data_IF_521054652444
#
_entry.id   IF_521054652444
#
_cell.length_a   1.000
_cell.length_b   1.000
_cell.length_c   1.000
_cell.angle_alpha   90.00
_cell.angle_beta   90.00
_cell.angle_gamma   90.00
#
_symmetry.space_group_name_H-M   'P 1'
#
loop_
_entity.id
_entity.type
_entity.pdbx_description
1 polymer ?
#
# COMPACT_ATOMS: atom_id res chain seq x y z
N UNK A 1 -16.87 -4.08 -26.23
CA UNK A 1 -17.16 -2.93 -25.49
C UNK A 1 -16.90 -3.71 -23.72
N UNK A 2 -17.59 -5.09 -23.80
CA UNK A 2 -17.82 -5.37 -22.12
C UNK A 2 -16.54 -5.68 -21.41
N UNK A 3 -15.48 -5.95 -22.33
CA UNK A 3 -14.03 -6.12 -21.39
C UNK A 3 -13.47 -5.35 -21.11
N UNK A 4 -13.25 -3.74 -21.88
CA UNK A 4 -13.39 -2.55 -21.44
C UNK A 4 -14.47 -1.80 -19.94
N UNK A 5 -15.28 -2.41 -20.35
CA UNK A 5 -16.13 -1.75 -19.04
C UNK A 5 -15.74 -2.64 -17.85
N UNK A 6 -15.52 -4.09 -17.76
CA UNK A 6 -15.19 -4.69 -17.01
C UNK A 6 -13.82 -4.44 -16.45
N UNK A 7 -13.16 -4.30 -16.90
CA UNK A 7 -11.46 -4.03 -16.74
C UNK A 7 -11.53 -2.41 -15.74
N UNK A 8 -12.20 -1.71 -16.74
CA UNK A 8 -12.54 0.04 -15.92
C UNK A 8 -13.19 -0.27 -14.27
N UNK A 9 -14.12 -1.05 -14.29
CA UNK A 9 -14.60 -1.52 -12.74
C UNK A 9 -13.64 -2.03 -12.01
N UNK A 10 -12.85 -2.90 -12.50
CA UNK A 10 -12.14 -3.55 -11.78
C UNK A 10 -11.15 -3.05 -11.12
N UNK A 11 -10.37 -1.95 -12.03
CA UNK A 11 -9.41 -0.85 -11.90
C UNK A 11 -9.93 0.43 -10.89
N UNK A 12 -11.30 0.83 -11.02
CA UNK A 12 -11.84 1.52 -10.34
C UNK A 12 -11.85 1.11 -8.56
N UNK A 13 -12.39 -0.28 -8.16
CA UNK A 13 -12.94 -1.30 -7.14
C UNK A 13 -11.27 -1.02 -6.60
N UNK A 14 -9.95 -1.41 -7.49
CA UNK A 14 -8.59 -1.11 -6.97
C UNK A 14 -8.35 -0.18 -6.52
N UNK A 15 -8.55 0.99 -7.35
CA UNK A 15 -8.02 2.26 -6.41
C UNK A 15 -8.93 2.64 -5.53
N UNK A 16 -9.88 2.13 -5.31
CA UNK A 16 -11.42 2.03 -4.30
C UNK A 16 -10.48 1.83 -3.20
N UNK A 17 -9.89 0.78 -3.16
CA UNK A 17 -9.49 -0.01 -2.11
C UNK A 17 -8.02 0.54 -1.45
N UNK A 18 -7.47 0.91 -2.73
CA UNK A 18 -6.08 1.72 -1.86
C UNK A 18 -6.11 2.71 -1.59
N UNK A 19 -7.16 3.52 -1.95
CA UNK A 19 -7.98 4.88 -0.89
C UNK A 19 -8.04 4.55 0.17
N UNK A 20 -8.89 3.79 0.78
CA UNK A 20 -8.85 3.03 1.95
C UNK A 20 -7.94 2.18 2.67
N UNK A 21 -7.04 1.71 2.06
CA UNK A 21 -5.65 1.63 2.96
C UNK A 21 -5.33 2.80 3.40
N UNK A 22 -4.58 3.75 2.14
CA UNK A 22 -4.06 5.07 3.03
C UNK A 22 -4.63 6.39 3.63
N UNK A 23 -6.54 5.64 3.84
CA UNK A 23 -7.18 6.24 4.49
C UNK A 23 -6.80 5.63 5.88
N UNK A 24 -6.84 4.28 6.27
CA UNK A 24 -6.14 3.34 7.48
C UNK A 24 -4.86 3.74 7.97
N UNK A 25 -3.84 4.28 6.59
CA UNK A 25 -2.93 4.99 7.26
C UNK A 25 -2.94 6.11 8.46
N UNK A 26 -3.90 6.83 7.61
CA UNK A 26 -4.25 7.98 8.43
C UNK A 26 -4.57 7.94 10.06
N UNK A 27 -5.42 6.82 9.71
CA UNK A 27 -5.86 6.43 11.36
C UNK A 27 -5.05 5.27 12.38
N UNK A 28 -3.64 6.41 12.59
CA UNK A 28 -3.42 5.97 13.81
C UNK A 28 -3.85 6.55 15.23
N UNK A 29 -4.16 6.17 16.09
CA UNK A 29 -3.88 6.27 17.41
C UNK A 29 -2.42 5.92 17.95
N UNK A 30 -1.28 5.71 17.08
CA UNK A 30 -0.02 5.61 16.95
C UNK A 30 0.76 6.76 17.54
N UNK A 31 0.35 6.98 19.04
CA UNK A 31 0.76 8.12 19.68
C UNK A 31 2.19 6.79 20.37
N UNK A 32 2.93 6.26 19.52
CA UNK A 32 4.16 5.39 20.28
C UNK A 32 4.68 5.68 20.87
N UNK A 33 5.28 5.68 22.02
CA UNK A 33 6.09 6.63 22.41
C UNK A 33 7.17 5.23 22.99
N UNK A 34 8.44 5.72 22.13
CA UNK A 34 10.05 4.68 22.55
C UNK A 34 10.66 4.25 21.48
N UNK A 35 12.10 4.09 21.10
CA UNK A 35 12.42 4.14 20.36
C UNK A 35 12.46 4.37 18.97
N UNK A 36 11.30 3.42 18.51
CA UNK A 36 10.59 3.16 17.02
C UNK A 36 9.77 4.29 16.57
N UNK A 37 9.04 5.06 17.29
CA UNK A 37 8.58 6.23 17.48
C UNK A 37 8.79 6.86 15.76
N UNK A 38 10.12 7.10 15.68
CA UNK A 38 10.57 7.86 14.40
C UNK A 38 10.15 6.43 13.05
N UNK A 39 10.87 5.41 13.35
CA UNK A 39 10.52 4.33 12.34
C UNK A 39 8.94 4.39 11.95
N UNK A 40 8.26 4.05 13.14
CA UNK A 40 6.99 4.26 12.61
C UNK A 40 6.23 5.58 11.71
N UNK A 41 6.31 6.85 11.89
CA UNK A 41 6.01 7.82 11.52
C UNK A 41 6.60 7.95 10.18
N UNK A 42 7.91 7.17 9.74
CA UNK A 42 8.90 7.50 8.47
C UNK A 42 7.58 6.75 7.85
N UNK A 43 7.62 4.91 8.13
CA UNK A 43 7.17 4.32 7.89
C UNK A 43 5.63 4.59 6.62
N UNK A 44 4.74 5.63 7.69
CA UNK A 44 3.39 5.83 7.34
C UNK A 44 3.76 6.80 6.13
N UNK A 45 4.61 7.79 6.50
CA UNK A 45 4.50 9.07 5.52
C UNK A 45 5.23 8.55 3.76
N UNK A 46 5.84 7.64 4.22
CA UNK A 46 6.38 7.25 2.77
C UNK A 46 5.82 6.26 2.44
N UNK A 47 5.25 5.43 3.18
CA UNK A 47 4.08 4.45 2.86
C UNK A 47 2.93 5.06 1.59
N UNK A 48 2.75 6.38 2.69
CA UNK A 48 1.16 7.00 1.62
C UNK A 48 1.76 7.82 0.81
N UNK A 49 3.06 8.43 0.49
CA UNK A 49 3.48 8.72 -0.59
C UNK A 49 3.89 7.96 -1.75
N UNK A 50 3.81 6.75 -1.36
CA UNK A 50 4.16 5.77 -2.57
C UNK A 50 2.84 5.20 -3.20
N UNK A 51 1.50 5.66 -2.20
CA UNK A 51 0.47 5.21 -2.57
C UNK A 51 -0.17 6.36 -3.48
N UNK A 52 -0.23 7.42 -2.83
CA UNK A 52 -0.57 8.78 -4.35
C UNK A 52 0.62 8.74 -5.34
N UNK A 53 1.69 8.39 -5.16
CA UNK A 53 2.06 8.05 -6.51
C UNK A 53 1.26 6.80 -7.48
N UNK A 54 0.80 5.85 -6.67
CA UNK A 54 0.14 4.75 -7.59
C UNK A 54 -1.27 5.68 -8.15
N UNK A 55 -2.03 6.28 -7.22
CA UNK A 55 -3.01 7.12 -7.61
C UNK A 55 -3.05 8.03 -8.54
N UNK A 56 -1.73 9.05 -8.35
CA UNK A 56 -1.41 10.02 -9.29
C UNK A 56 -0.87 9.75 -10.81
N UNK A 57 -0.92 8.19 -11.19
CA UNK A 57 -0.52 7.84 -12.61
C UNK A 57 -1.19 8.09 -13.35
N UNK A 58 -1.42 9.16 -14.31
CA UNK A 58 -1.84 9.43 -15.06
C UNK A 58 -2.16 8.19 -16.79
N UNK A 59 -1.75 7.39 -16.52
CA UNK A 59 -1.62 6.15 -17.37
C UNK A 59 -1.53 5.12 -16.28
N UNK A 60 -2.82 3.72 -17.43
CA UNK A 60 -2.04 2.27 -16.75
C UNK A 60 -1.21 1.77 -16.60
N UNK A 61 -0.37 2.63 -17.27
CA UNK A 61 1.45 1.64 -17.46
C UNK A 61 1.53 2.41 -16.41
N UNK A 62 1.85 3.86 -15.79
CA UNK A 62 2.61 4.22 -15.06
C UNK A 62 2.17 4.34 -13.53
N UNK A 63 0.63 3.57 -13.40
CA UNK A 63 0.01 2.61 -12.29
C UNK A 63 0.53 1.48 -12.02
N UNK A 64 1.05 1.09 -13.20
CA UNK A 64 1.42 -0.59 -12.94
C UNK A 64 2.47 -0.47 -12.18
N UNK A 65 4.09 0.63 -12.50
CA UNK A 65 4.93 0.94 -12.91
C UNK A 65 5.01 1.34 -10.92
N UNK A 66 4.49 2.10 -10.53
CA UNK A 66 4.43 2.71 -9.09
C UNK A 66 3.64 1.55 -8.44
N UNK A 67 2.77 0.85 -8.55
CA UNK A 67 2.15 -0.21 -8.09
C UNK A 67 3.62 -1.61 -7.44
N UNK A 68 4.39 -1.99 -8.99
CA UNK A 68 5.39 -2.39 -8.71
C UNK A 68 6.46 -2.13 -7.51
N UNK A 69 6.43 -0.88 -7.75
CA UNK A 69 7.54 -0.24 -6.71
C UNK A 69 7.16 -0.20 -5.42
N UNK A 70 5.80 0.18 -5.66
CA UNK A 70 5.20 0.29 -3.98
C UNK A 70 5.00 -1.27 -3.29
N UNK A 71 4.88 -2.54 -4.33
CA UNK A 71 4.90 -3.93 -3.65
C UNK A 71 6.13 -4.13 -3.22
N UNK A 72 7.02 -3.83 -4.15
CA UNK A 72 8.78 -3.96 -3.21
C UNK A 72 8.84 -3.25 -2.24
N UNK A 73 8.12 -2.38 -1.90
CA UNK A 73 8.75 -1.30 -0.42
C UNK A 73 8.46 -1.73 0.51
N UNK A 74 6.56 -2.39 0.26
CA UNK A 74 6.00 -3.13 1.32
C UNK A 74 6.64 -4.29 1.73
N UNK A 75 6.84 -5.22 0.93
CA UNK A 75 7.93 -5.99 1.10
C UNK A 75 9.07 -6.44 2.50
N UNK A 76 9.46 -4.85 1.75
CA UNK A 76 10.77 -4.75 2.46
C UNK A 76 10.75 -4.40 4.16
N UNK A 77 9.55 -3.70 3.93
CA UNK A 77 9.29 -2.63 5.20
C UNK A 77 8.54 -4.37 6.29
N UNK A 78 7.67 -5.27 5.36
CA UNK A 78 7.02 -6.30 6.09
C UNK A 78 8.69 -7.40 6.54
N UNK A 79 9.52 -7.21 6.53
CA UNK A 79 10.56 -7.92 6.88
C UNK A 79 11.59 -6.88 8.22
N UNK A 80 11.11 -5.62 7.62
CA UNK A 80 12.06 -4.63 9.27
C UNK A 80 11.21 -5.00 9.61
N UNK A 81 9.92 -4.64 9.72
CA UNK A 81 8.53 -5.02 10.98
C UNK A 81 8.87 -6.56 11.76
N UNK A 82 9.20 -8.00 10.66
CA UNK A 82 9.44 -8.63 11.18
C UNK A 82 10.59 -9.01 11.80
N UNK A 83 11.74 -8.20 11.92
CA UNK A 83 12.60 -8.15 12.68
C UNK A 83 12.56 -7.15 14.07
N UNK A 84 11.94 -6.42 14.42
CA UNK A 84 11.39 -5.62 15.82
C UNK A 84 11.00 -6.65 16.83
N UNK A 85 11.27 -6.39 18.06
CA UNK A 85 10.27 -7.18 19.30
C UNK A 85 9.04 -7.61 19.02
N UNK A 86 9.05 -8.60 19.52
CA UNK A 86 7.20 -8.41 19.52
C UNK A 86 6.73 -7.77 21.22
N UNK A 87 5.49 -7.80 20.67
CA UNK A 87 4.59 -7.12 21.78
C UNK A 87 5.05 -4.89 21.65
N UNK A 88 6.26 -4.71 20.78
CA UNK A 88 6.23 -3.42 20.41
C UNK A 88 5.11 -2.74 20.06
N UNK A 89 4.10 -1.67 20.63
CA UNK A 89 3.39 -0.62 21.01
C UNK A 89 1.91 -1.73 19.62
N UNK A 90 2.31 -0.70 18.49
CA UNK A 90 1.37 -1.12 17.45
C UNK A 90 1.79 -2.02 15.94
N UNK A 91 2.79 -2.45 16.07
CA UNK A 91 3.39 -3.74 15.51
C UNK A 91 2.33 -4.34 14.32
N UNK A 92 2.00 -5.31 15.05
CA UNK A 92 0.96 -6.02 14.74
C UNK A 92 -0.48 -5.43 14.00
N UNK A 93 -0.68 -4.25 14.40
CA UNK A 93 -1.84 -3.89 13.24
C UNK A 93 -0.90 -3.04 11.92
N UNK A 94 -0.05 -2.54 12.39
CA UNK A 94 1.18 -2.29 11.04
C UNK A 94 1.21 -3.19 10.20
N UNK A 95 1.66 -4.33 10.68
CA UNK A 95 2.00 -5.52 9.84
C UNK A 95 0.52 -6.07 8.90
N UNK A 96 -0.82 -5.71 9.99
CA UNK A 96 -1.60 -6.06 8.85
C UNK A 96 -2.41 -5.39 7.90
N UNK A 97 -1.95 -3.69 8.42
CA UNK A 97 -2.58 -2.87 7.41
C UNK A 97 -1.35 -2.92 5.98
N UNK A 98 -0.04 -3.49 5.98
CA UNK A 98 0.90 -3.75 5.22
C UNK A 98 0.78 -4.96 4.13
N UNK A 99 0.16 -5.90 4.69
CA UNK A 99 -0.48 -6.92 3.91
C UNK A 99 -1.76 -6.72 3.01
N UNK A 100 -2.54 -5.92 3.95
CA UNK A 100 -3.71 -5.43 2.78
C UNK A 100 -3.24 -4.95 1.75
N UNK A 101 -2.27 -3.58 1.87
CA UNK A 101 -1.68 -2.69 0.60
C UNK A 101 -0.93 -3.69 0.32
N UNK A 102 0.00 -4.87 0.10
CA UNK A 102 0.53 -5.58 -0.45
C UNK A 102 -0.31 -6.55 -1.65
N UNK A 103 -1.49 -6.77 -0.94
CA UNK A 103 -2.48 -7.39 -1.69
C UNK A 103 -3.23 -6.36 -2.88
N UNK A 104 -3.41 -5.50 -2.59
CA UNK A 104 -4.15 -4.64 -3.32
C UNK A 104 -3.14 -3.69 -4.41
N UNK A 105 -1.81 -3.65 -4.31
CA UNK A 105 -0.81 -3.21 -5.35
C UNK A 105 -0.13 -4.39 -5.90
N UNK A 106 -0.02 -5.75 -5.65
CA UNK A 106 0.42 -6.38 -6.33
C UNK A 106 -1.22 -7.07 -7.14
N UNK A 107 -2.82 -7.41 -6.94
CA UNK A 107 -3.43 -7.37 -7.56
C UNK A 107 -3.12 -6.10 -8.72
N UNK A 108 -3.44 -4.92 -8.60
CA UNK A 108 -3.29 -3.54 -9.63
C UNK A 108 -1.81 -3.87 -10.17
N UNK A 109 -0.56 -4.37 -9.86
CA UNK A 109 0.24 -4.79 -10.61
C UNK A 109 0.18 -5.75 -11.94
N UNK A 110 -1.31 -6.96 -11.39
CA UNK A 110 -1.05 -7.73 -12.06
C UNK A 110 -2.09 -7.73 -13.00
N UNK A 111 -3.36 -7.28 -12.52
CA UNK A 111 -4.69 -7.21 -13.08
C UNK A 111 -4.96 -5.74 -14.19
N UNK A 112 -3.95 -5.03 -13.64
CA UNK A 112 -3.65 -3.60 -15.20
C UNK A 112 -2.51 -4.34 -16.22
N UNK A 113 -1.73 -5.02 -15.22
CA UNK A 113 -0.42 -5.09 -16.23
C UNK A 113 -0.42 -6.63 -17.44
N UNK A 114 -1.99 -7.30 -17.18
CA UNK A 114 -2.10 -8.27 -17.97
C UNK A 114 -2.67 -7.99 -19.55
N UNK A 115 -3.42 -6.54 -19.11
CA UNK A 115 -4.41 -6.58 -20.45
C UNK A 115 -4.16 -5.43 -21.59
N UNK A 116 -2.45 -4.72 -21.63
CA UNK A 116 -2.22 -3.74 -21.69
C UNK A 116 -0.78 -4.38 -22.95
#
# INVERSE_FOLDING_TARGET
MENKARINKEAANLIVSLCLCIHKLKNPNLDEKGPYALLIKWTHRDLKDRLDAVLGGLSVRVMVREAGKTKDYVKNLLVIYGLLPEGLGHKNEIIGILHEILDVVTELEQGLGHDF
#
